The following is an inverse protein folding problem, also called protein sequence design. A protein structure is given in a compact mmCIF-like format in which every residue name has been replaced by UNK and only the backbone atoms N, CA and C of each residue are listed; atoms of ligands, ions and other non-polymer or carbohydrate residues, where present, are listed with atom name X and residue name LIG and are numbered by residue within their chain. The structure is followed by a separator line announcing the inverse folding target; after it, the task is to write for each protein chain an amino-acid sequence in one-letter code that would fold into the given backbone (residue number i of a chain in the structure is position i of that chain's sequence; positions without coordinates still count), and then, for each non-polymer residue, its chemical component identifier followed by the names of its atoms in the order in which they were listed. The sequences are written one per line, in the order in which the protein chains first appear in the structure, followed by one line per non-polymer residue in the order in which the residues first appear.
data_IF_509992081051
#
_entry.id   IF_509992081051
#
_cell.length_a   1.000
_cell.length_b   1.000
_cell.length_c   1.000
_cell.angle_alpha   90.00
_cell.angle_beta   90.00
_cell.angle_gamma   90.00
#
_symmetry.space_group_name_H-M   'P 1'
#
loop_
_entity.id
_entity.type
_entity.pdbx_description
1 polymer ?
#
# COMPACT_ATOMS: atom_id res chain seq x y z
N UNK A 1 -11.27 -11.21 22.18
CA UNK A 1 -11.72 -9.75 21.26
C UNK A 1 -10.40 -9.10 21.73
N UNK A 2 -10.38 -8.29 22.89
CA UNK A 2 -9.27 -7.45 22.92
C UNK A 2 -7.78 -8.13 22.60
N UNK A 3 -7.62 -9.31 22.76
CA UNK A 3 -6.31 -9.33 22.16
C UNK A 3 -6.19 -9.71 20.83
N UNK A 4 -7.19 -9.99 20.01
CA UNK A 4 -6.83 -9.95 18.30
C UNK A 4 -7.10 -8.58 17.79
N UNK A 5 -7.58 -7.76 18.71
CA UNK A 5 -8.04 -5.98 18.61
C UNK A 5 -6.07 -5.48 18.30
N UNK A 6 -5.50 -6.09 20.14
CA UNK A 6 -4.40 -5.54 20.36
C UNK A 6 -3.20 -5.83 19.26
N UNK A 7 -3.32 -7.44 18.71
CA UNK A 7 -2.68 -7.47 17.50
C UNK A 7 -3.07 -7.05 16.36
N UNK A 8 -4.51 -6.87 15.82
CA UNK A 8 -4.25 -5.99 14.35
C UNK A 8 -4.07 -4.86 14.42
N UNK A 9 -4.26 -4.30 15.73
CA UNK A 9 -3.54 -2.61 15.48
C UNK A 9 -1.55 -2.74 15.48
N UNK A 10 -1.21 -3.68 16.58
CA UNK A 10 0.47 -3.56 16.09
C UNK A 10 0.72 -4.36 14.69
N UNK A 11 -0.41 -4.75 14.38
CA UNK A 11 0.35 -5.35 12.63
C UNK A 11 -0.37 -4.26 11.97
N UNK A 12 -0.91 -3.53 12.13
CA UNK A 12 -1.38 -1.99 10.82
C UNK A 12 -0.42 -0.72 11.19
N UNK A 13 -0.23 -0.71 12.74
CA UNK A 13 1.52 0.43 12.51
C UNK A 13 2.91 -0.47 12.35
N UNK A 14 2.90 -1.70 12.27
CA UNK A 14 4.12 -2.49 12.09
C UNK A 14 4.03 -2.27 10.28
N UNK A 15 2.84 -2.54 9.40
CA UNK A 15 2.40 -2.62 8.30
C UNK A 15 2.59 -1.18 7.63
N UNK A 16 2.45 -0.22 8.57
CA UNK A 16 2.52 1.56 8.50
C UNK A 16 4.13 1.92 8.18
N UNK A 17 5.12 1.46 9.05
CA UNK A 17 6.19 1.74 9.30
C UNK A 17 6.48 0.93 7.84
N UNK A 18 6.62 -0.28 7.62
CA UNK A 18 7.03 -0.84 6.66
C UNK A 18 6.65 -0.33 5.21
N UNK A 19 5.74 0.29 4.88
CA UNK A 19 5.46 0.82 4.06
C UNK A 19 6.50 2.54 4.04
N UNK A 20 5.99 3.26 5.10
CA UNK A 20 6.62 4.36 4.77
C UNK A 20 8.22 3.75 5.03
N UNK A 21 9.02 3.16 5.14
CA UNK A 21 10.42 2.17 5.05
C UNK A 21 10.44 2.89 3.36
N UNK A 22 10.17 1.77 3.23
CA UNK A 22 9.89 1.94 1.38
C UNK A 22 9.80 3.12 0.57
N UNK A 23 8.64 3.94 0.99
CA UNK A 23 8.63 5.23 0.80
C UNK A 23 9.55 6.25 0.77
N UNK A 24 10.26 6.27 1.95
CA UNK A 24 11.28 6.76 2.65
C UNK A 24 12.91 6.43 1.49
N UNK A 25 13.06 4.97 1.72
CA UNK A 25 14.32 4.42 1.10
C UNK A 25 14.18 4.31 -0.21
N UNK A 26 13.08 4.17 -1.48
CA UNK A 26 12.33 4.34 -2.40
C UNK A 26 13.10 3.04 -3.06
N UNK A 27 13.66 2.29 -2.86
CA UNK A 27 14.40 1.14 -3.11
C UNK A 27 14.21 -0.23 -2.52
N UNK A 28 14.75 -1.30 -3.03
CA UNK A 28 14.57 -2.87 -2.49
C UNK A 28 13.75 -3.51 -2.92
N UNK A 29 13.21 -4.63 -2.37
CA UNK A 29 12.34 -6.11 -2.94
C UNK A 29 11.16 -5.93 -2.86
N UNK A 30 10.25 -4.33 -2.85
CA UNK A 30 9.17 -4.31 -2.79
C UNK A 30 8.92 -3.78 -4.71
N UNK A 31 10.16 -3.11 -4.87
CA UNK A 31 10.06 -2.62 -6.03
C UNK A 31 10.98 -3.26 -7.02
N UNK A 32 11.17 -4.22 -6.57
CA UNK A 32 11.73 -5.03 -7.45
C UNK A 32 10.49 -5.99 -8.54
N UNK A 33 10.71 -5.95 -9.93
CA UNK A 33 9.48 -6.38 -10.92
C UNK A 33 10.01 -7.11 -12.41
N UNK A 34 9.34 -7.83 -12.86
CA UNK A 34 9.94 -8.25 -13.61
C UNK A 34 9.05 -7.23 -14.74
N UNK A 35 9.13 -5.86 -15.25
CA UNK A 35 7.82 -5.34 -15.80
C UNK A 35 9.11 -4.78 -17.03
N UNK A 36 8.64 -4.54 -18.21
CA UNK A 36 9.64 -3.81 -19.09
C UNK A 36 10.36 -2.27 -18.62
N UNK A 37 11.58 -2.32 -18.89
CA UNK A 37 12.12 -1.18 -18.70
C UNK A 37 11.42 0.24 -18.46
N UNK A 38 10.68 0.50 -19.52
CA UNK A 38 9.62 1.55 -19.80
C UNK A 38 8.51 1.73 -19.10
N UNK A 39 8.16 0.67 -18.17
CA UNK A 39 7.33 0.59 -17.09
C UNK A 39 7.82 0.30 -15.77
N UNK A 40 8.50 -0.47 -15.72
CA UNK A 40 9.77 -0.13 -14.02
C UNK A 40 9.85 1.12 -13.48
N UNK A 41 9.99 1.83 -14.22
CA UNK A 41 10.47 3.50 -13.73
C UNK A 41 9.20 4.21 -13.12
N UNK A 42 8.12 4.02 -13.71
CA UNK A 42 6.53 4.78 -13.56
C UNK A 42 5.96 4.03 -12.88
N UNK A 43 5.90 2.72 -12.60
CA UNK A 43 5.65 1.57 -11.48
C UNK A 43 6.43 1.96 -10.19
N UNK A 44 7.51 2.26 -10.46
CA UNK A 44 8.42 2.53 -9.07
C UNK A 44 7.79 3.58 -8.71
N UNK A 45 7.86 4.60 -8.95
CA UNK A 45 7.35 5.85 -8.71
C UNK A 45 5.31 6.17 -8.37
N UNK A 46 4.70 5.11 -8.99
CA UNK A 46 3.31 4.87 -8.22
C UNK A 46 3.21 3.82 -7.18
N UNK A 47 3.88 3.09 -7.10
CA UNK A 47 3.88 2.41 -5.84
C UNK A 47 4.85 3.42 -4.84
N UNK A 48 5.70 4.05 -4.58
CA UNK A 48 6.89 4.84 -3.97
C UNK A 48 5.46 5.79 -2.87
N UNK A 49 4.70 6.47 -4.40
CA UNK A 49 3.21 7.59 -3.62
C UNK A 49 2.38 7.01 -2.68
N UNK A 50 1.90 5.40 -3.76
CA UNK A 50 1.29 4.31 -2.43
C UNK A 50 1.58 4.18 -1.27
N UNK A 51 2.91 3.65 -1.20
CA UNK A 51 3.31 3.66 0.60
C UNK A 51 3.81 4.95 1.01
N UNK A 52 3.45 6.32 0.40
CA UNK A 52 3.14 7.19 1.25
C UNK A 52 2.03 7.89 1.31
N UNK A 53 0.79 7.80 0.98
CA UNK A 53 -0.57 7.77 1.13
C UNK A 53 -1.23 7.12 1.74
N UNK A 54 -0.59 5.65 1.44
CA UNK A 54 -0.98 4.86 2.51
C UNK A 54 -0.63 4.81 3.89
N UNK A 55 0.84 4.58 4.27
CA UNK A 55 2.00 4.87 5.17
C UNK A 55 1.40 5.61 6.10
N UNK A 56 1.21 7.06 5.96
CA UNK A 56 1.36 8.37 6.95
C UNK A 56 -0.15 8.01 7.49
N UNK A 57 -1.51 8.04 6.56
CA UNK A 57 -2.68 8.15 7.67
C UNK A 57 -2.77 6.83 8.13
N UNK A 58 -1.92 5.89 7.75
CA UNK A 58 -2.81 4.43 8.52
C UNK A 58 -1.95 4.33 10.16
N UNK A 59 -0.74 5.02 9.24
CA UNK A 59 -0.14 5.36 10.91
C UNK A 59 -0.69 6.07 11.78
N UNK A 60 -0.97 7.34 11.47
CA UNK A 60 -1.76 8.36 12.23
C UNK A 60 -3.42 7.83 12.74
N UNK A 61 -4.06 6.65 11.96
CA UNK A 61 -5.37 6.07 12.01
C UNK A 61 -4.96 5.05 13.36
N UNK A 62 -4.09 4.50 13.54
CA UNK A 62 -3.58 3.38 14.60
C UNK A 62 -3.33 3.81 15.58
N UNK A 63 -2.96 4.99 15.67
CA UNK A 63 -2.43 5.72 17.09
C UNK A 63 -3.83 6.62 17.73
N UNK A 64 -4.46 7.10 16.51
CA UNK A 64 -5.39 7.14 17.29
C UNK A 64 -6.62 6.20 17.60
N UNK A 65 -6.65 4.70 17.19
CA UNK A 65 -7.01 3.87 17.55
C UNK A 65 -6.56 3.43 18.69
N UNK A 66 -5.50 3.27 19.12
CA UNK A 66 -4.54 3.02 20.21
C UNK A 66 -5.12 4.28 21.28
N UNK A 67 -5.33 5.46 20.76
CA UNK A 67 -5.73 6.53 22.21
C UNK A 67 -6.92 5.81 22.09
N UNK A 68 -8.05 5.58 21.58
CA UNK A 68 -9.38 5.41 21.58
C UNK A 68 -9.76 4.19 23.19
N UNK A 69 -10.71 4.43 24.37
CA UNK A 69 -11.27 3.70 24.94
C UNK A 69 -12.15 2.18 24.69
N UNK A 70 -12.79 2.44 23.24
CA UNK A 70 -13.61 1.53 22.77
C UNK A 70 -13.39 0.49 21.94
N UNK A 71 -11.75 0.09 21.80
CA UNK A 71 -11.49 -0.69 21.51
C UNK A 71 -11.67 -1.22 19.92
N UNK A 72 -12.60 -2.05 19.49
CA UNK A 72 -12.80 -3.05 17.87
C UNK A 72 -14.47 -1.74 17.77
N UNK A 73 -15.19 -1.21 18.97
CA UNK A 73 -15.64 -0.72 18.87
C UNK A 73 -15.61 0.63 18.47
N UNK A 74 -14.41 1.19 18.11
CA UNK A 74 -13.66 2.64 17.83
C UNK A 74 -14.27 3.20 16.72
N UNK A 75 -14.81 3.85 16.24
CA UNK A 75 -15.51 4.77 15.22
C UNK A 75 -13.90 4.63 13.89
N UNK A 76 -12.70 5.06 14.97
CA UNK A 76 -11.06 4.46 14.37
C UNK A 76 -11.02 3.31 13.41
N UNK A 77 -11.14 2.62 13.82
CA UNK A 77 -11.01 0.90 13.02
C UNK A 77 -12.41 0.78 12.18
N UNK A 78 -13.03 1.15 12.45
CA UNK A 78 -14.18 1.05 11.30
C UNK A 78 -13.48 2.13 9.83
N UNK A 79 -13.20 3.14 10.59
CA UNK A 79 -12.50 4.28 9.34
C UNK A 79 -10.99 3.43 8.63
N UNK A 80 -10.26 2.95 9.61
CA UNK A 80 -9.12 2.85 9.20
C UNK A 80 -8.94 1.38 7.84
N UNK A 81 -10.22 0.38 8.39
CA UNK A 81 -10.61 -0.77 7.23
C UNK A 81 -10.75 0.28 6.19
N UNK A 82 -11.94 0.82 6.25
CA UNK A 82 -12.44 1.75 5.06
C UNK A 82 -11.66 2.14 3.98
N UNK A 83 -10.20 2.91 4.43
CA UNK A 83 -9.38 3.81 4.27
C UNK A 83 -8.49 3.05 3.19
N UNK A 84 -8.06 1.97 4.25
CA UNK A 84 -7.20 0.93 3.57
C UNK A 84 -7.63 -0.21 2.16
N UNK A 85 -9.11 -0.57 2.55
CA UNK A 85 -9.48 -0.76 1.02
C UNK A 85 -9.97 0.03 -0.14
N UNK A 86 -10.09 1.51 0.20
CA UNK A 86 -10.50 1.90 -0.57
C UNK A 86 -9.04 2.51 -1.51
N UNK A 87 -7.72 3.19 -0.65
CA UNK A 87 -6.56 2.66 -1.06
C UNK A 87 -5.61 1.62 -1.84
N UNK A 88 -6.42 0.33 -1.88
CA UNK A 88 -6.18 -1.00 -2.34
C UNK A 88 -6.64 -0.94 -3.69
N UNK A 89 -7.68 -0.76 -3.40
CA UNK A 89 -8.91 -0.65 -5.29
C UNK A 89 -8.42 0.63 -5.87
N UNK A 90 -8.16 1.73 -4.94
CA UNK A 90 -8.16 3.20 -6.05
C UNK A 90 -6.24 2.52 -6.89
N UNK A 91 -5.36 2.17 -5.95
CA UNK A 91 -4.21 1.28 -7.01
C UNK A 91 -4.65 0.55 -7.49
N UNK A 92 -5.31 -0.37 -7.67
CA UNK A 92 -5.02 -1.28 -8.66
C UNK A 92 -5.86 -0.72 -9.75
N UNK A 93 -6.84 0.17 -9.49
CA UNK A 93 -7.75 0.95 -10.47
C UNK A 93 -6.52 1.89 -11.70
N UNK A 94 -5.56 2.48 -10.75
CA UNK A 94 -4.87 3.36 -11.04
C UNK A 94 -3.93 2.87 -11.73
N UNK A 95 -3.21 1.29 -11.44
CA UNK A 95 -1.98 0.81 -11.79
C UNK A 95 -2.75 0.16 -13.42
N UNK A 96 -4.33 -0.62 -13.12
CA UNK A 96 -5.11 -1.06 -14.34
C UNK A 96 -4.86 0.01 -16.08
N UNK A 97 -5.47 1.16 -15.23
CA UNK A 97 -5.78 2.20 -16.32
C UNK A 97 -4.18 2.65 -16.77
N UNK A 98 -3.44 3.07 -16.08
CA UNK A 98 -1.80 3.35 -16.30
C UNK A 98 -0.88 2.77 -17.04
N UNK A 99 -0.89 1.44 -16.96
CA UNK A 99 -0.11 0.29 -17.73
C UNK A 99 -0.82 -0.85 -18.09
N UNK A 100 -2.20 0.04 -18.85
CA UNK A 100 -3.31 -1.03 -19.42
C UNK A 100 -2.76 -1.89 -20.92
N UNK A 101 -1.72 -0.55 -21.85
CA UNK A 101 -1.08 -1.16 -22.94
C UNK A 101 -0.15 -2.02 -23.13
N UNK A 102 0.82 -2.09 -21.56
CA UNK A 102 1.82 -3.08 -21.56
C UNK A 102 1.04 -4.02 -20.46
N UNK A 103 -0.33 -4.63 -20.17
CA UNK A 103 -0.70 -5.61 -19.73
C UNK A 103 -1.42 -6.35 -20.97
N UNK A 104 -2.10 -5.18 -22.26
CA UNK A 104 -2.66 -5.99 -23.54
C UNK A 104 -1.47 -6.59 -24.72
N UNK A 105 -0.39 -6.73 -24.83
CA UNK A 105 0.13 -7.34 -25.33
C UNK A 105 1.61 -7.86 -24.70
N UNK A 106 1.70 -9.10 -23.83
CA UNK A 106 2.86 -9.55 -23.83
C UNK A 106 4.21 -9.88 -24.12
N UNK A 107 3.79 -9.92 -25.67
CA UNK A 107 4.89 -10.33 -26.42
C UNK A 107 5.69 -9.36 -26.92
N UNK A 108 5.47 -8.18 -27.27
CA UNK A 108 6.29 -6.84 -27.57
C UNK A 108 7.14 -6.53 -26.67
N UNK A 109 7.37 -6.69 -24.73
CA UNK A 109 7.42 -6.78 -23.72
C UNK A 109 8.42 -7.65 -23.26
N UNK A 110 8.76 -8.84 -24.23
CA UNK A 110 9.90 -10.06 -24.06
C UNK A 110 11.34 -9.11 -24.53
N UNK A 111 12.17 -8.69 -23.46
CA UNK A 111 13.32 -8.75 -23.85
C UNK A 111 13.90 -9.14 -25.28
N UNK A 112 14.02 -8.92 -26.49
CA UNK A 112 14.98 -9.24 -27.60
C UNK A 112 15.76 -10.11 -27.26
N UNK A 113 15.87 -11.32 -26.99
CA UNK A 113 16.80 -12.05 -26.89
C UNK A 113 17.91 -11.78 -28.22
#
# INVERSE_FOLDING_TARGET
MESAFNFMMIFDIFIAIYLLYYAIKGSGKAYENDYPEEMQEAHRKLLRTFCWITGVPLLVLSILEYTSAEGIQSPWSIVSIIYILACVVAYFIIFRVKFKEYLRDPRKNLPKK
#
